data_IF_837182148038
#
_entry.id   IF_837182148038
#
_cell.length_a   1.000
_cell.length_b   1.000
_cell.length_c   1.000
_cell.angle_alpha   90.00
_cell.angle_beta   90.00
_cell.angle_gamma   90.00
#
_symmetry.space_group_name_H-M   'P 1'
#
loop_
_entity.id
_entity.type
_entity.pdbx_description
1 polymer ?
#
# COMPACT_ATOMS: atom_id res chain seq x y z
N UNK A 1 -53.71 20.29 57.63
CA UNK A 1 -53.45 20.75 56.85
C UNK A 1 -51.89 19.42 56.33
N UNK A 2 -52.13 18.44 55.78
CA UNK A 2 -51.01 17.66 55.23
C UNK A 2 -49.85 18.20 54.62
N UNK A 3 -48.84 18.70 53.85
CA UNK A 3 -47.75 18.49 53.48
C UNK A 3 -47.44 17.29 52.46
N UNK A 4 -48.03 17.55 50.84
CA UNK A 4 -47.70 16.66 49.91
C UNK A 4 -46.25 16.93 49.73
N UNK A 5 -45.34 16.10 49.47
CA UNK A 5 -43.59 16.03 49.05
C UNK A 5 -43.84 14.89 47.81
N UNK A 6 -44.16 16.28 46.60
CA UNK A 6 -43.61 16.06 45.50
C UNK A 6 -41.88 15.05 45.00
N UNK A 7 -41.80 13.67 44.94
CA UNK A 7 -40.39 13.26 44.51
C UNK A 7 -40.36 13.29 43.27
N UNK A 8 -39.46 14.64 42.35
CA UNK A 8 -38.42 13.92 41.58
C UNK A 8 -38.41 12.92 40.58
N UNK A 9 -38.31 12.16 39.86
CA UNK A 9 -37.70 11.00 39.27
C UNK A 9 -36.57 11.90 38.47
N UNK A 10 -35.35 12.34 38.84
CA UNK A 10 -34.51 12.75 37.49
C UNK A 10 -33.80 11.74 36.74
N UNK A 11 -34.44 11.39 35.89
CA UNK A 11 -33.88 10.23 35.08
C UNK A 11 -33.01 10.66 34.44
N UNK A 12 -31.40 9.74 34.91
CA UNK A 12 -30.23 9.78 34.22
C UNK A 12 -30.47 9.68 32.66
N UNK A 13 -30.16 10.44 31.71
CA UNK A 13 -30.21 9.93 30.56
C UNK A 13 -28.45 9.09 30.49
N UNK A 14 -28.58 7.50 30.50
CA UNK A 14 -27.30 7.10 30.09
C UNK A 14 -27.04 7.60 29.16
N UNK A 15 -26.11 8.00 29.30
CA UNK A 15 -24.20 8.42 28.88
C UNK A 15 -24.74 7.35 27.16
N UNK A 16 -24.95 8.37 26.20
CA UNK A 16 -24.28 8.09 24.70
C UNK A 16 -22.77 8.67 24.85
N UNK A 17 -22.12 7.97 25.45
CA UNK A 17 -20.40 8.25 25.07
C UNK A 17 -20.13 7.85 23.79
N UNK A 18 -19.87 8.85 22.89
CA UNK A 18 -19.67 8.55 21.05
C UNK A 18 -18.38 7.56 21.49
N UNK A 19 -18.60 6.14 20.96
CA UNK A 19 -17.79 5.14 20.63
C UNK A 19 -16.75 5.82 19.60
N UNK A 20 -15.60 6.91 19.92
CA UNK A 20 -14.55 7.32 19.13
C UNK A 20 -13.59 6.42 19.23
N UNK A 21 -13.34 5.68 17.33
CA UNK A 21 -12.77 4.74 16.75
C UNK A 21 -11.47 5.16 17.21
N UNK A 22 -11.22 3.60 18.07
CA UNK A 22 -9.48 3.76 18.14
C UNK A 22 -8.66 4.38 17.26
N UNK A 23 -7.60 5.35 17.33
CA UNK A 23 -6.23 6.10 15.91
C UNK A 23 -5.86 4.44 15.90
N UNK A 24 -5.96 4.15 14.29
CA UNK A 24 -4.70 3.27 13.73
C UNK A 24 -3.41 3.49 13.47
N UNK A 25 -3.38 2.08 14.27
CA UNK A 25 -1.54 2.09 14.76
C UNK A 25 -0.87 2.31 12.98
N UNK A 26 0.44 2.56 12.83
CA UNK A 26 1.35 2.24 11.81
C UNK A 26 1.59 1.08 11.39
N UNK A 27 1.51 -0.07 11.76
CA UNK A 27 1.39 -2.11 12.34
C UNK A 27 0.18 -1.78 11.45
N UNK A 28 -1.05 -1.51 12.05
CA UNK A 28 -2.17 -2.25 11.47
C UNK A 28 -2.11 -1.62 9.82
N UNK A 29 -1.96 -0.25 9.87
CA UNK A 29 -1.73 0.02 8.30
C UNK A 29 -0.74 -0.62 7.48
N UNK A 30 0.17 -1.02 7.68
CA UNK A 30 0.95 -1.71 7.29
C UNK A 30 0.45 -3.30 6.73
N UNK A 31 -0.21 -4.20 7.49
CA UNK A 31 -0.88 -5.15 7.52
C UNK A 31 -2.09 -4.86 6.65
N UNK A 32 -3.32 -3.77 7.01
CA UNK A 32 -3.91 -3.49 6.20
C UNK A 32 -3.64 -2.74 4.37
N UNK A 33 -2.73 -2.67 4.29
CA UNK A 33 -1.78 -2.48 2.92
C UNK A 33 -1.57 -3.86 2.24
N UNK A 34 -0.66 -4.60 3.02
CA UNK A 34 -0.28 -5.95 2.57
C UNK A 34 -1.46 -6.72 2.35
N UNK A 35 -2.62 -6.96 2.93
CA UNK A 35 -3.67 -7.21 2.95
C UNK A 35 -4.06 -6.81 1.51
N UNK A 36 -4.15 -5.92 1.26
CA UNK A 36 -4.73 -5.12 0.65
C UNK A 36 -4.02 -5.37 -0.97
N UNK A 37 -2.75 -5.44 -0.67
CA UNK A 37 -2.03 -5.65 -2.04
C UNK A 37 -2.38 -7.62 -2.23
N UNK A 38 -2.20 -8.25 -1.32
CA UNK A 38 -2.44 -10.11 -1.64
C UNK A 38 -4.28 -9.59 -2.25
N UNK A 39 -5.40 -8.96 -1.40
CA UNK A 39 -6.14 -9.61 -2.20
C UNK A 39 -6.74 -9.15 -3.96
N UNK A 40 -5.37 -8.49 -4.57
CA UNK A 40 -5.00 -9.14 -6.40
C UNK A 40 -4.17 -9.82 -6.76
N UNK A 41 -3.83 -10.64 -5.86
CA UNK A 41 -3.22 -11.94 -6.58
C UNK A 41 -4.08 -12.88 -7.49
N UNK A 42 -3.54 -12.97 -8.79
CA UNK A 42 -4.01 -13.72 -9.71
C UNK A 42 -4.93 -12.60 -11.04
N UNK A 43 -4.93 -11.38 -10.25
CA UNK A 43 -5.67 -10.87 -11.11
C UNK A 43 -4.94 -10.10 -12.31
N UNK A 44 -5.43 -10.34 -14.17
CA UNK A 44 -5.09 -10.01 -14.88
C UNK A 44 -4.08 -8.61 -14.85
N UNK A 45 -2.86 -8.94 -15.54
CA UNK A 45 -1.97 -7.62 -15.83
C UNK A 45 -2.56 -6.67 -16.80
N UNK A 46 -2.54 -5.39 -16.72
CA UNK A 46 -2.98 -4.40 -17.75
C UNK A 46 -1.61 -3.45 -17.97
N UNK A 47 -1.33 -2.99 -19.08
CA UNK A 47 -0.83 -1.75 -19.48
C UNK A 47 -1.70 -0.92 -19.17
N UNK A 48 -1.07 -0.12 -18.86
CA UNK A 48 -1.74 1.26 -19.10
C UNK A 48 -2.71 1.72 -20.01
N UNK A 49 -4.36 1.74 -19.41
CA UNK A 49 -5.53 2.18 -20.18
C UNK A 49 -6.20 1.01 -21.34
N UNK A 50 -5.95 -0.11 -20.45
CA UNK A 50 -6.83 -1.21 -20.15
C UNK A 50 -7.84 -1.76 -19.20
N UNK A 51 -8.72 -1.52 -19.48
CA UNK A 51 -9.89 -1.69 -17.98
C UNK A 51 -9.96 -3.02 -17.45
N UNK A 52 -9.33 -3.61 -17.99
CA UNK A 52 -9.70 -5.08 -17.41
C UNK A 52 -8.80 -5.87 -16.54
N UNK A 53 -7.67 -5.07 -16.20
CA UNK A 53 -6.29 -5.36 -15.19
C UNK A 53 -5.80 -4.41 -14.77
N UNK A 54 -4.72 -4.30 -14.36
CA UNK A 54 -3.91 -3.36 -13.39
C UNK A 54 -2.38 -3.55 -13.33
N UNK A 55 -2.05 -2.17 -13.57
CA UNK A 55 -0.37 -2.18 -13.92
C UNK A 55 0.50 -2.37 -12.75
N UNK A 56 1.66 -2.29 -13.00
CA UNK A 56 2.62 -2.66 -11.61
C UNK A 56 2.30 -1.00 -10.61
N UNK A 57 2.52 -0.21 -10.97
CA UNK A 57 2.05 1.25 -10.23
C UNK A 57 0.84 1.05 -9.82
N UNK A 58 -0.12 1.13 -10.88
CA UNK A 58 -1.60 0.89 -10.64
C UNK A 58 -1.79 -0.19 -8.94
N UNK A 59 -1.22 -1.24 -9.22
CA UNK A 59 -1.51 -2.34 -8.31
C UNK A 59 -0.76 -1.34 -6.56
N UNK A 60 0.24 -0.87 -6.39
CA UNK A 60 0.87 -0.23 -5.65
C UNK A 60 -0.13 1.06 -5.15
N UNK A 61 -0.84 1.32 -5.88
CA UNK A 61 -1.48 2.86 -5.62
C UNK A 61 -2.91 2.46 -5.49
N UNK A 62 -3.69 1.39 -5.65
CA UNK A 62 -5.07 0.88 -5.90
C UNK A 62 -5.03 0.64 -3.95
N UNK A 63 -3.82 -0.21 -4.00
CA UNK A 63 -4.28 -0.94 -2.28
C UNK A 63 -3.70 0.04 -1.56
N UNK A 64 -2.69 0.97 -1.94
CA UNK A 64 -2.39 2.35 -0.55
C UNK A 64 -4.11 3.01 0.04
N UNK A 65 -4.20 3.02 -1.53
CA UNK A 65 -5.94 4.03 -1.20
C UNK A 65 -6.99 3.18 -0.66
N UNK A 66 -6.91 1.92 -0.95
CA UNK A 66 -8.22 1.08 0.16
C UNK A 66 -8.08 0.81 1.40
N UNK A 67 -6.62 0.56 1.67
CA UNK A 67 -6.12 0.39 3.34
C UNK A 67 -6.34 2.38 3.78
N UNK A 68 -6.25 2.99 3.31
CA UNK A 68 -6.69 4.74 3.70
C UNK A 68 -7.76 5.13 3.75
N UNK A 69 -8.85 3.70 3.57
CA UNK A 69 -10.51 4.20 3.22
C UNK A 69 -10.66 5.49 2.28
N UNK A 70 -9.92 5.90 1.38
CA UNK A 70 -10.47 7.07 0.30
C UNK A 70 -11.69 6.63 -0.60
N UNK A 71 -12.66 7.07 0.01
CA UNK A 71 -14.15 7.06 -1.22
C UNK A 71 -13.86 8.27 -2.03
N UNK A 72 -14.87 8.16 -2.77
CA UNK A 72 -15.65 9.09 -3.90
C UNK A 72 -14.33 10.01 -4.71
N UNK A 73 -14.27 11.00 -4.09
CA UNK A 73 -13.33 11.79 -5.32
C UNK A 73 -11.91 11.70 -4.70
N UNK A 74 -11.28 11.45 -4.04
CA UNK A 74 -9.94 10.93 -3.43
C UNK A 74 -9.69 10.18 -3.88
N UNK A 75 -10.54 8.69 -4.28
CA UNK A 75 -9.69 7.70 -4.78
C UNK A 75 -9.80 8.07 -6.48
N UNK A 76 -10.72 9.12 -6.89
CA UNK A 76 -10.73 9.29 -8.42
C UNK A 76 -9.71 10.43 -8.29
N UNK A 77 -8.93 11.10 -7.63
CA UNK A 77 -7.70 11.72 -7.52
C UNK A 77 -6.49 10.93 -7.69
N UNK A 78 -6.38 10.06 -6.62
CA UNK A 78 -5.54 9.48 -6.83
C UNK A 78 -5.18 8.53 -7.75
N UNK A 79 -6.38 8.14 -8.20
CA UNK A 79 -6.40 7.30 -9.93
C UNK A 79 -6.49 8.27 -10.91
N UNK A 80 -6.53 9.49 -11.23
CA UNK A 80 -6.27 10.19 -11.81
C UNK A 80 -5.22 10.94 -11.45
N UNK A 81 -4.31 10.76 -10.68
CA UNK A 81 -3.02 11.38 -10.49
C UNK A 81 -1.66 10.26 -10.77
N UNK A 82 -1.18 10.94 -11.74
CA UNK A 82 0.03 9.98 -12.42
C UNK A 82 1.02 9.64 -10.94
N UNK A 83 1.16 8.32 -10.62
CA UNK A 83 2.17 8.04 -9.77
C UNK A 83 2.67 6.73 -10.30
N UNK A 84 3.20 7.22 -11.69
CA UNK A 84 3.66 5.76 -12.15
C UNK A 84 5.02 5.24 -11.52
N UNK A 85 5.74 3.68 -11.76
CA UNK A 85 6.92 3.75 -11.33
C UNK A 85 8.28 5.07 -11.42
N UNK A 86 8.01 5.87 -12.39
CA UNK A 86 8.70 6.76 -12.28
C UNK A 86 8.93 8.06 -11.92
N UNK A 87 7.41 7.81 -11.42
CA UNK A 87 7.30 9.61 -10.24
C UNK A 87 7.33 8.63 -8.85
N UNK A 88 7.07 7.67 -8.56
CA UNK A 88 7.39 6.71 -7.29
C UNK A 88 9.25 6.94 -6.93
N UNK A 89 9.71 6.42 -8.23
CA UNK A 89 11.17 6.52 -7.85
C UNK A 89 11.69 7.73 -7.51
N UNK A 90 11.26 9.12 -7.55
CA UNK A 90 10.99 10.33 -7.57
C UNK A 90 10.61 10.75 -6.18
N UNK A 91 9.97 9.91 -5.32
CA UNK A 91 8.74 10.24 -4.09
C UNK A 91 7.49 10.45 -4.49
N UNK A 92 7.23 10.38 -5.32
CA UNK A 92 5.44 10.56 -6.03
C UNK A 92 4.80 12.01 -5.16
N UNK A 93 5.09 12.94 -5.42
CA UNK A 93 4.98 14.56 -4.94
C UNK A 93 5.27 14.81 -3.75
N UNK A 94 6.22 13.69 -3.13
CA UNK A 94 6.70 13.91 -1.79
C UNK A 94 5.72 12.39 -0.25
N UNK A 95 5.08 12.15 -1.39
CA UNK A 95 3.98 10.65 -0.64
C UNK A 95 5.27 9.65 -0.63
N UNK A 96 6.08 9.40 -0.86
CA UNK A 96 7.32 8.06 -1.06
C UNK A 96 8.50 8.64 -0.56
N UNK A 97 9.15 8.06 0.11
CA UNK A 97 10.27 8.24 0.64
C UNK A 97 11.73 7.18 0.72
N UNK A 98 12.89 7.69 0.42
CA UNK A 98 13.82 6.24 0.23
C UNK A 98 14.18 6.17 1.32
N UNK A 99 14.62 4.46 1.62
CA UNK A 99 14.32 3.88 2.63
C UNK A 99 15.89 3.31 2.52
N UNK A 100 16.22 3.24 1.15
CA UNK A 100 18.03 2.20 0.92
C UNK A 100 17.93 1.76 -0.97
N UNK A 101 18.93 1.92 -0.92
CA UNK A 101 18.98 1.77 -2.47
C UNK A 101 20.02 0.49 -2.37
N UNK A 102 20.26 -0.23 -3.56
CA UNK A 102 20.62 -1.47 -3.90
C UNK A 102 20.99 -1.46 -5.15
N UNK A 103 22.37 -2.89 -5.88
CA UNK A 103 22.87 -2.52 -7.45
C UNK A 103 22.05 -3.78 -7.86
N UNK A 104 20.88 -4.46 -6.52
CA UNK A 104 19.80 -5.40 -7.59
C UNK A 104 19.08 -5.87 -6.15
N UNK A 105 17.97 -6.56 -6.49
CA UNK A 105 17.21 -7.37 -5.47
C UNK A 105 18.00 -7.91 -4.40
N UNK A 106 19.01 -9.13 -5.36
CA UNK A 106 19.56 -9.88 -4.24
C UNK A 106 20.53 -9.58 -2.98
N UNK A 107 20.66 -8.37 -3.39
CA UNK A 107 21.88 -7.76 -2.80
C UNK A 107 21.52 -6.38 -1.49
N UNK A 108 19.46 -6.52 -1.49
CA UNK A 108 19.20 -6.06 -0.34
C UNK A 108 19.33 -6.48 1.11
N UNK A 109 19.58 -5.61 1.49
CA UNK A 109 19.52 -5.47 3.03
C UNK A 109 18.36 -5.49 3.75
N UNK A 110 17.71 -6.92 3.74
CA UNK A 110 16.38 -6.95 4.27
C UNK A 110 16.27 -6.83 5.54
N UNK A 111 17.56 -6.42 6.43
CA UNK A 111 17.17 -5.56 7.62
C UNK A 111 16.78 -4.43 7.95
N UNK A 112 16.98 -3.73 6.97
CA UNK A 112 16.21 -2.11 6.86
C UNK A 112 14.68 -1.91 6.50
N UNK A 113 14.34 -3.25 5.63
CA UNK A 113 12.90 -3.40 4.52
C UNK A 113 12.20 -4.08 5.79
N UNK A 114 10.54 -3.14 5.32
CA UNK A 114 9.38 -3.56 6.31
C UNK A 114 8.43 -3.63 4.88
N UNK A 115 7.57 -4.70 5.70
CA UNK A 115 6.30 -5.28 5.17
C UNK A 115 5.56 -3.11 4.41
N UNK A 116 5.16 -3.48 2.98
CA UNK A 116 4.61 -2.29 2.74
C UNK A 116 5.86 -1.17 1.94
N UNK A 117 7.06 -1.67 1.94
CA UNK A 117 7.76 -0.98 1.12
C UNK A 117 7.85 -1.39 -0.55
N UNK A 118 8.39 -0.61 -1.13
CA UNK A 118 8.30 -0.54 -2.91
C UNK A 118 9.51 -0.93 -3.14
N UNK A 119 9.96 -1.75 -3.91
CA UNK A 119 11.14 -1.97 -5.12
C UNK A 119 10.89 -1.15 -6.17
N UNK A 120 11.02 -0.26 -6.80
CA UNK A 120 11.58 0.64 -8.01
C UNK A 120 12.53 -0.35 -8.59
N UNK A 121 12.64 -1.22 -9.84
CA UNK A 121 13.57 -1.72 -10.27
C UNK A 121 13.57 -1.67 -11.76
N UNK A 122 14.70 -1.23 -12.26
CA UNK A 122 14.56 -1.08 -13.51
C UNK A 122 16.02 -0.39 -14.21
N UNK A 123 15.68 -0.20 -15.70
CA UNK A 123 17.11 0.84 -16.05
C UNK A 123 16.47 1.82 -16.86
N UNK A 124 17.70 2.05 -18.13
CA UNK A 124 16.99 3.62 -18.63
C UNK A 124 15.74 3.11 -20.03
N UNK A 125 15.53 1.78 -20.10
CA UNK A 125 14.32 1.15 -20.71
C UNK A 125 12.76 1.14 -19.98
N UNK A 126 13.18 1.23 -18.68
CA UNK A 126 11.69 0.94 -18.03
C UNK A 126 11.88 1.20 -16.86
N UNK A 127 10.69 1.73 -15.86
CA UNK A 127 10.55 1.31 -14.54
C UNK A 127 9.58 0.45 -13.92
N UNK A 128 9.82 -0.17 -12.91
CA UNK A 128 8.87 -1.39 -12.32
C UNK A 128 8.41 -1.26 -10.98
N UNK A 129 7.76 -1.62 -10.86
CA UNK A 129 7.20 -1.68 -9.30
C UNK A 129 6.47 -2.47 -8.67
N UNK A 130 6.83 -3.18 -7.02
CA UNK A 130 6.92 -4.33 -6.27
C UNK A 130 6.41 -3.53 -4.80
N UNK A 131 5.74 -4.39 -3.94
CA UNK A 131 5.78 -4.13 -2.81
C UNK A 131 6.03 -5.38 -2.00
N UNK A 132 6.89 -5.05 -0.98
CA UNK A 132 7.41 -6.03 -0.53
C UNK A 132 6.36 -6.47 1.14
N UNK A 133 6.07 -8.03 0.74
CA UNK A 133 5.23 -8.63 1.40
C UNK A 133 5.23 -9.59 2.83
N UNK A 134 6.94 -9.59 3.21
CA UNK A 134 6.97 -10.41 4.15
C UNK A 134 7.99 -11.15 3.56
N UNK A 135 8.99 -12.14 4.98
CA UNK A 135 9.51 -13.32 4.36
C UNK A 135 10.39 -13.36 2.86
N UNK A 136 11.04 -11.72 2.52
CA UNK A 136 11.84 -12.03 1.38
C UNK A 136 10.95 -12.27 0.08
N UNK A 137 9.51 -12.20 0.38
CA UNK A 137 8.24 -12.46 -0.56
C UNK A 137 8.19 -10.53 -1.35
N UNK A 138 7.90 -10.76 -2.64
CA UNK A 138 7.20 -9.48 -3.23
C UNK A 138 6.25 -10.00 -3.68
N UNK A 139 4.91 -8.83 -4.02
CA UNK A 139 4.28 -8.52 -5.36
C UNK A 139 4.16 -7.39 -6.08
N UNK A 140 3.81 -7.89 -7.44
CA UNK A 140 3.52 -7.07 -8.31
C UNK A 140 2.86 -7.42 -9.41
N UNK A 141 2.61 -6.75 -10.28
CA UNK A 141 1.80 -6.80 -11.42
C UNK A 141 2.63 -7.23 -12.13
N UNK A 142 2.62 -8.91 -13.19
CA UNK A 142 4.04 -9.15 -13.70
C UNK A 142 3.43 -8.94 -15.22
N UNK A 143 4.01 -8.53 -16.48
CA UNK A 143 3.95 -8.41 -17.94
C UNK A 143 4.07 -9.51 -18.30
N UNK A 144 5.16 -10.40 -17.56
CA UNK A 144 5.57 -11.60 -18.26
C UNK A 144 4.41 -12.82 -18.13
N UNK A 145 3.84 -13.06 -16.97
CA UNK A 145 3.40 -13.81 -16.81
C UNK A 145 1.50 -13.85 -16.69
N UNK A 146 1.64 -12.31 -17.04
CA UNK A 146 0.38 -11.63 -17.65
C UNK A 146 -0.63 -11.07 -15.84
N UNK A 147 -0.14 -11.22 -15.29
CA UNK A 147 -1.01 -11.46 -13.36
C UNK A 147 -0.30 -10.82 -12.88
N UNK A 148 -1.30 -10.89 -11.69
CA UNK A 148 -0.22 -10.20 -10.41
C UNK A 148 0.13 -11.67 -9.99
N UNK A 149 1.53 -11.35 -9.11
CA UNK A 149 1.61 -12.68 -8.73
C UNK A 149 3.02 -12.52 -7.18
N UNK A 150 3.14 -13.53 -6.39
CA UNK A 150 4.27 -13.25 -5.50
C UNK A 150 5.42 -14.05 -6.09
N UNK A 151 6.45 -13.38 -5.65
CA UNK A 151 7.92 -14.11 -5.97
C UNK A 151 8.77 -14.14 -4.47
N UNK A 152 9.18 -15.46 -4.40
CA UNK A 152 10.00 -15.51 -3.16
C UNK A 152 11.41 -15.61 -4.26
N UNK A 153 12.17 -14.15 -3.31
CA UNK A 153 13.60 -14.52 -3.90
C UNK A 153 13.96 -14.56 -5.21
N UNK A 154 14.35 -13.63 -5.88
CA UNK A 154 14.51 -13.22 -7.15
C UNK A 154 15.53 -14.33 -8.11
N UNK A 155 15.00 -15.34 -8.29
CA UNK A 155 15.52 -16.51 -9.50
C UNK A 155 16.42 -15.92 -10.11
N UNK A 156 17.58 -17.24 -9.87
CA UNK A 156 18.88 -16.49 -11.14
C UNK A 156 18.57 -16.88 -12.14
N UNK A 157 17.64 -16.63 -12.80
CA UNK A 157 17.40 -16.41 -14.63
C UNK A 157 16.71 -15.37 -14.78
N UNK A 158 16.05 -14.62 -13.63
CA UNK A 158 15.20 -13.39 -14.26
C UNK A 158 15.83 -12.13 -14.22
N UNK A 159 15.98 -11.33 -15.79
CA UNK A 159 16.87 -10.15 -15.85
C UNK A 159 16.68 -9.34 -15.29
N UNK A 160 15.47 -8.99 -14.84
CA UNK A 160 15.38 -7.97 -14.02
C UNK A 160 16.24 -7.83 -12.50
N UNK A 161 16.48 -9.23 -12.01
CA UNK A 161 16.90 -9.49 -10.81
C UNK A 161 18.57 -8.43 -10.43
N UNK A 162 18.78 -8.31 -11.65
CA UNK A 162 19.80 -7.67 -12.04
C UNK A 162 19.93 -5.72 -12.20
N UNK A 163 19.26 -5.56 -11.88
CA UNK A 163 18.87 -4.18 -12.45
C UNK A 163 18.94 -3.56 -10.68
N UNK A 164 19.61 -2.16 -10.74
CA UNK A 164 19.75 -1.09 -9.61
C UNK A 164 17.89 -1.21 -9.08
N UNK A 165 18.12 -1.24 -7.88
CA UNK A 165 16.98 -1.07 -6.69
C UNK A 165 16.49 0.52 -5.68
N UNK A 166 15.77 0.95 -6.18
CA UNK A 166 15.60 1.88 -5.06
C UNK A 166 14.34 1.29 -4.22
N UNK A 167 14.45 1.47 -3.10
CA UNK A 167 13.34 0.99 -1.79
C UNK A 167 12.55 1.93 -1.71
N UNK A 168 11.45 2.26 -1.72
CA UNK A 168 10.81 3.56 -1.31
C UNK A 168 9.73 2.99 -0.48
N UNK A 169 8.84 3.88 0.84
CA UNK A 169 8.04 3.70 1.84
C UNK A 169 7.42 4.66 2.01
N UNK A 170 5.40 4.63 1.58
CA UNK A 170 4.96 5.90 1.71
C UNK A 170 4.86 6.12 3.46
N UNK A 171 5.22 7.84 3.45
CA UNK A 171 4.95 8.21 4.20
C UNK A 171 4.05 8.46 5.71
N UNK A 172 2.73 7.48 5.17
CA UNK A 172 1.54 6.88 5.60
C UNK A 172 2.35 5.55 6.85
N UNK A 173 3.05 4.84 6.14
CA UNK A 173 3.63 3.87 6.96
C UNK A 173 4.85 3.97 7.80
N UNK A 174 4.84 5.37 8.04
CA UNK A 174 6.19 5.40 9.00
C UNK A 174 5.79 5.54 10.25
#
# INVERSE_FOLDING_TARGET
MKLVILTVFVVFTSSFMPYLPRPVTVEQKRDDYVASLKSYEGMNYARYGDDSGISCSTLIRRAFVETNGLDGPSRAFIDAHPCDSDEMESGCGGQLTGVLKADSLKSLDYSRIEEGDIAIIGNDEGLHAMAYIGNETWIHADPITEKVIEIDEPEENDDWVTFRVNVMRWNALR
#
